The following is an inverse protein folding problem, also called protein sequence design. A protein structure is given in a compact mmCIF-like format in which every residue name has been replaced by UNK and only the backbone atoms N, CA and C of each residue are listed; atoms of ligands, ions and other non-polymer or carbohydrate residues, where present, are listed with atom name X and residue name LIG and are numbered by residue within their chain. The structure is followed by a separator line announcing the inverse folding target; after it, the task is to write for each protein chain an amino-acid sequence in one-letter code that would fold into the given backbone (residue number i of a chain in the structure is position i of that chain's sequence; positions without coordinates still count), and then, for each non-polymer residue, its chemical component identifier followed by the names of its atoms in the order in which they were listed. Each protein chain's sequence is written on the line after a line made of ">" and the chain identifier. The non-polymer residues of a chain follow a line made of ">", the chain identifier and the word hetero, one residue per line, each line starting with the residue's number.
data_IF_888653337080
#
_entry.id   IF_888653337080
#
_cell.length_a   1.000
_cell.length_b   1.000
_cell.length_c   1.000
_cell.angle_alpha   90.00
_cell.angle_beta   90.00
_cell.angle_gamma   90.00
#
_symmetry.space_group_name_H-M   'P 1'
#
loop_
_entity.id
_entity.type
_entity.pdbx_description
1 polymer ?
#
# COMPACT_ATOMS: atom_id res chain seq x y z
N UNK A 1 -10.25 -4.53 -14.64
CA UNK A 1 -8.97 -4.71 -14.64
C UNK A 1 -8.44 -4.78 -12.88
N UNK A 2 -7.54 -5.80 -12.43
CA UNK A 2 -7.70 -6.02 -10.46
C UNK A 2 -6.17 -6.16 -10.44
N UNK A 3 -5.15 -5.81 -9.65
CA UNK A 3 -4.58 -6.31 -9.00
C UNK A 3 -4.65 -6.35 -7.47
N UNK A 4 -4.16 -7.52 -6.47
CA UNK A 4 -4.69 -7.19 -4.86
C UNK A 4 -3.42 -7.21 -3.79
N UNK A 5 -2.64 -7.36 -4.57
CA UNK A 5 -0.98 -7.44 -4.15
C UNK A 5 0.23 -6.60 -4.77
N UNK A 6 0.15 -5.47 -3.49
CA UNK A 6 1.25 -4.56 -3.46
C UNK A 6 1.40 -3.72 -2.24
N UNK A 7 2.80 -3.42 -2.37
CA UNK A 7 3.87 -3.67 -1.35
C UNK A 7 3.85 -2.09 -1.11
N UNK A 8 4.42 -1.33 -0.15
CA UNK A 8 4.82 0.08 0.15
C UNK A 8 6.35 0.05 0.47
N UNK A 9 7.40 1.12 0.77
CA UNK A 9 8.49 1.05 0.77
C UNK A 9 8.41 1.10 2.33
N UNK A 10 7.80 0.87 3.13
CA UNK A 10 7.57 0.66 4.51
C UNK A 10 7.96 -0.83 4.72
N UNK A 11 7.89 -1.75 3.75
CA UNK A 11 8.92 -3.37 3.54
C UNK A 11 9.97 -3.31 3.94
N UNK A 12 10.92 -2.00 3.60
CA UNK A 12 12.37 -1.80 3.07
C UNK A 12 13.24 -2.29 1.83
N UNK A 13 12.19 -3.03 1.11
CA UNK A 13 12.79 -3.52 -0.08
C UNK A 13 11.81 -3.29 -1.34
N UNK A 14 10.70 -2.24 -1.59
CA UNK A 14 9.78 -1.84 -2.30
C UNK A 14 10.66 -0.73 -2.15
N UNK A 15 9.82 0.73 -3.28
CA UNK A 15 10.48 1.72 -3.52
C UNK A 15 8.74 2.59 -4.11
N UNK A 16 9.60 3.73 -4.41
CA UNK A 16 8.53 4.90 -4.76
C UNK A 16 7.32 5.22 -3.19
N UNK A 17 6.39 6.61 -4.14
CA UNK A 17 5.38 6.75 -2.83
C UNK A 17 4.26 5.75 -2.95
N UNK A 18 3.08 5.60 -1.86
CA UNK A 18 2.47 5.40 -2.01
C UNK A 18 1.51 5.58 -3.74
N UNK A 19 1.08 7.21 -3.56
CA UNK A 19 0.54 7.13 -4.34
C UNK A 19 1.13 7.13 -5.83
N UNK A 20 2.40 7.22 -6.18
CA UNK A 20 2.65 6.77 -7.36
C UNK A 20 2.26 5.39 -7.69
N UNK A 21 2.11 4.62 -7.02
CA UNK A 21 1.57 2.93 -6.98
C UNK A 21 0.20 3.56 -7.88
N UNK A 22 -1.02 4.28 -7.22
CA UNK A 22 -1.79 4.39 -7.34
C UNK A 22 -2.15 5.03 -8.88
N UNK A 23 -1.45 6.20 -9.48
CA UNK A 23 -1.64 6.92 -10.61
C UNK A 23 -1.68 5.74 -11.31
N UNK A 24 0.00 5.33 -11.15
CA UNK A 24 0.14 4.37 -12.38
C UNK A 24 -0.41 2.99 -12.37
N UNK A 25 -1.17 2.30 -11.58
CA UNK A 25 -2.51 1.86 -11.70
C UNK A 25 -3.56 2.45 -12.01
N UNK A 26 -4.14 3.80 -12.28
CA UNK A 26 -5.24 4.18 -13.23
C UNK A 26 -4.29 4.17 -14.24
N UNK A 27 -3.22 4.46 -14.46
CA UNK A 27 -2.70 4.63 -16.34
C UNK A 27 -2.50 3.82 -16.53
N UNK A 28 -2.36 2.41 -16.17
CA UNK A 28 -2.36 0.93 -16.55
C UNK A 28 -3.65 0.63 -16.64
N UNK A 29 -4.93 1.04 -16.18
CA UNK A 29 -6.65 0.26 -16.61
C UNK A 29 -6.69 -0.52 -15.45
N UNK A 30 -6.05 -0.23 -13.83
CA UNK A 30 -6.84 -0.83 -12.98
C UNK A 30 -8.02 -0.18 -12.62
N UNK A 31 -9.00 -0.67 -12.12
CA UNK A 31 -10.20 -0.43 -11.68
C UNK A 31 -10.11 -1.24 -9.85
N UNK A 32 -9.27 -1.75 -9.48
CA UNK A 32 -9.25 -2.24 -8.33
C UNK A 32 -7.37 -2.22 -8.00
N UNK A 33 -6.92 -1.89 -6.91
CA UNK A 33 -5.57 -1.58 -6.20
C UNK A 33 -5.67 -2.32 -4.84
N UNK A 34 -4.92 -3.47 -4.23
CA UNK A 34 -4.95 -3.49 -3.01
C UNK A 34 -3.33 -3.27 -2.63
N UNK A 35 -3.52 -3.07 -1.43
CA UNK A 35 -1.94 -2.74 -0.91
C UNK A 35 -2.23 -3.73 0.39
N UNK A 36 -0.79 -4.66 -0.18
CA UNK A 36 -0.92 -5.72 1.26
C UNK A 36 0.53 -6.16 1.19
N UNK A 37 0.88 -5.01 2.58
CA UNK A 37 2.19 -4.99 2.44
C UNK A 37 2.67 -6.28 3.78
N UNK A 38 3.84 -6.30 3.95
CA UNK A 38 4.40 -7.26 4.95
C UNK A 38 3.65 -6.71 6.11
N UNK A 39 3.10 -7.58 7.06
CA UNK A 39 2.56 -7.60 8.66
C UNK A 39 3.90 -7.04 9.60
N UNK A 40 3.90 -6.12 10.63
CA UNK A 40 4.54 -5.83 11.43
C UNK A 40 4.86 -7.15 12.09
N UNK A 41 5.90 -7.44 12.65
CA UNK A 41 6.20 -8.43 13.79
C UNK A 41 7.01 -7.44 15.14
N UNK A 42 6.44 -7.98 16.43
CA UNK A 42 6.70 -7.40 17.45
C UNK A 42 8.49 -7.49 17.61
N UNK A 43 9.29 -8.45 16.98
CA UNK A 43 11.11 -8.15 16.29
C UNK A 43 11.19 -7.71 14.91
N UNK A 44 11.76 -6.31 14.98
CA UNK A 44 11.81 -5.58 13.94
C UNK A 44 12.84 -6.42 12.81
N UNK A 45 12.09 -5.86 11.59
CA UNK A 45 12.89 -6.76 10.45
C UNK A 45 12.72 -6.06 9.35
N UNK A 46 13.81 -5.14 9.57
CA UNK A 46 13.28 -3.21 8.50
C UNK A 46 13.71 -3.97 6.95
N UNK A 47 14.54 -4.97 6.42
CA UNK A 47 14.59 -5.27 5.28
C UNK A 47 13.71 -6.01 5.27
N UNK A 48 12.56 -5.90 5.49
CA UNK A 48 11.53 -7.51 5.28
C UNK A 48 10.00 -6.69 5.36
N UNK A 49 10.17 -5.96 6.47
CA UNK A 49 8.66 -5.73 6.89
C UNK A 49 8.69 -4.38 7.49
N UNK A 50 7.58 -4.14 7.60
CA UNK A 50 7.50 -2.01 8.26
C UNK A 50 7.35 -2.61 10.08
N UNK A 51 7.81 -1.59 10.95
CA UNK A 51 7.76 -1.99 11.96
C UNK A 51 6.31 -1.71 12.56
N UNK A 52 6.13 -2.14 14.13
CA UNK A 52 4.95 -1.12 14.89
C UNK A 52 4.59 -0.35 14.86
N UNK A 53 5.41 0.50 14.39
CA UNK A 53 5.23 2.07 15.17
C UNK A 53 4.74 2.73 13.53
N UNK A 54 5.04 1.72 12.43
CA UNK A 54 4.78 2.30 10.96
C UNK A 54 3.25 1.54 10.36
N UNK A 55 2.33 0.96 11.52
CA UNK A 55 1.61 0.19 11.03
C UNK A 55 0.07 1.61 11.08
N UNK A 56 0.34 2.71 11.70
CA UNK A 56 -0.76 3.54 11.73
C UNK A 56 -0.40 4.26 10.59
N UNK A 57 0.39 4.87 10.44
CA UNK A 57 0.89 5.17 9.24
C UNK A 57 0.99 5.02 8.01
N UNK A 58 0.93 3.72 7.77
CA UNK A 58 0.55 2.57 6.31
C UNK A 58 -1.26 3.14 6.53
N UNK A 59 -1.73 2.20 7.53
CA UNK A 59 -3.40 2.65 7.76
C UNK A 59 -3.81 3.89 7.35
N UNK A 60 -3.13 4.73 7.71
CA UNK A 60 -3.63 6.34 7.26
C UNK A 60 -3.61 6.66 5.93
N UNK A 61 -2.25 6.40 5.46
CA UNK A 61 -1.97 7.00 4.27
C UNK A 61 -2.67 6.38 2.72
N UNK A 62 -2.78 5.11 3.36
CA UNK A 62 -4.27 3.85 2.33
C UNK A 62 -5.24 4.55 2.37
N UNK A 63 -5.95 4.53 3.69
CA UNK A 63 -6.98 4.95 3.76
C UNK A 63 -7.34 6.67 2.80
N UNK A 64 -6.47 7.45 3.05
CA UNK A 64 -6.23 8.78 2.19
C UNK A 64 -6.21 8.99 1.37
N UNK A 65 -5.88 7.79 0.42
CA UNK A 65 -5.80 7.55 -1.01
C UNK A 65 -6.59 6.82 -1.31
N UNK A 66 -7.56 6.18 -1.11
CA UNK A 66 -8.75 5.54 -1.06
C UNK A 66 -9.91 6.57 -1.05
N UNK A 67 -9.81 7.19 -0.04
CA UNK A 67 -10.92 8.60 -0.22
C UNK A 67 -10.44 9.58 -1.76
N UNK A 68 -9.52 9.92 -1.57
CA UNK A 68 -8.62 11.07 -2.49
C UNK A 68 -9.09 10.68 -3.93
N UNK A 69 -8.83 8.94 -4.44
CA UNK A 69 -9.05 8.63 -5.44
C UNK A 69 -10.56 7.28 -5.77
N UNK A 70 -11.53 7.97 -4.72
CA UNK A 70 -12.76 7.19 -4.52
C UNK A 70 -12.99 7.09 -5.96
N UNK A 71 -13.12 7.91 -7.02
CA UNK A 71 -14.10 8.35 -8.30
C UNK A 71 -13.36 7.49 -9.39
N UNK A 72 -12.13 7.27 -9.25
CA UNK A 72 -11.21 6.84 -10.21
C UNK A 72 -10.55 5.61 -9.97
N UNK A 73 -9.80 4.90 -9.11
CA UNK A 73 -9.75 3.29 -8.51
C UNK A 73 -9.97 2.81 -7.24
N UNK A 74 -10.97 1.52 -7.33
CA UNK A 74 -11.21 1.32 -5.77
C UNK A 74 -9.44 1.01 -5.36
N UNK A 75 -9.62 1.54 -4.01
CA UNK A 75 -8.37 0.79 -3.41
C UNK A 75 -8.72 0.23 -2.01
N UNK A 76 -8.10 -1.43 -1.58
CA UNK A 76 -7.83 -1.73 -0.83
C UNK A 76 -6.85 -1.55 0.40
N UNK A 77 -6.97 -1.87 1.65
CA UNK A 77 -6.40 -2.06 2.52
C UNK A 77 -6.42 -3.55 3.07
N UNK A 78 -4.86 -4.30 3.10
CA UNK A 78 -4.69 -5.52 3.83
C UNK A 78 -3.12 -5.64 4.02
N UNK A 79 -2.72 -6.71 4.38
CA UNK A 79 -1.32 -7.00 4.91
C UNK A 79 -1.04 -8.44 4.46
N UNK A 80 -0.32 -8.59 4.33
CA UNK A 80 0.50 -10.17 3.88
C UNK A 80 0.91 -10.66 5.34
#
# INVERSE_FOLDING_TARGET
>A
KQNYHSHTKRCGHAVGEDEDYVREAIKAGLEVLGFSDHAAYPIPCPSERMNLDQVEDYMQSITALKEKYADDIKILLGME
#
